data_IF_593868315992
#
_entry.id   IF_593868315992
#
_cell.length_a   1.000
_cell.length_b   1.000
_cell.length_c   1.000
_cell.angle_alpha   90.00
_cell.angle_beta   90.00
_cell.angle_gamma   90.00
#
_symmetry.space_group_name_H-M   'P 1'
#
loop_
_entity.id
_entity.type
_entity.pdbx_description
1 polymer ?
#
# COMPACT_ATOMS: atom_id res chain seq x y z
N UNK A 1 4.36 -10.81 30.58
CA UNK A 1 3.50 -9.18 29.90
C UNK A 1 5.05 -9.21 28.56
N UNK A 2 4.62 -9.50 27.40
CA UNK A 2 5.46 -9.86 26.41
C UNK A 2 5.18 -8.68 26.16
N UNK A 3 6.34 -7.93 26.28
CA UNK A 3 6.78 -6.30 25.48
C UNK A 3 7.01 -7.09 24.07
N UNK A 4 6.28 -7.61 23.17
CA UNK A 4 6.88 -8.13 21.19
C UNK A 4 6.89 -6.91 21.08
N UNK A 5 8.26 -6.49 21.45
CA UNK A 5 8.72 -5.36 20.35
C UNK A 5 8.89 -5.56 19.17
N UNK A 6 8.37 -5.17 18.08
CA UNK A 6 7.97 -5.13 17.08
C UNK A 6 8.97 -4.48 16.63
N UNK A 7 10.34 -5.35 16.60
CA UNK A 7 11.56 -5.18 15.45
C UNK A 7 10.50 -5.06 14.01
N UNK A 8 10.59 -3.53 13.91
CA UNK A 8 10.17 -3.81 12.22
C UNK A 8 11.73 -4.02 11.13
N UNK A 9 12.04 -5.32 11.56
CA UNK A 9 13.20 -5.60 11.04
C UNK A 9 12.90 -6.14 9.11
N UNK A 10 11.25 -5.42 8.91
CA UNK A 10 10.64 -5.23 7.54
C UNK A 10 11.39 -4.18 7.47
N UNK A 11 12.06 -3.85 6.18
CA UNK A 11 12.45 -2.36 5.81
C UNK A 11 10.89 -1.74 5.77
N UNK A 12 10.92 -0.86 5.90
CA UNK A 12 9.58 0.42 5.91
C UNK A 12 9.56 0.28 4.46
N UNK A 13 8.29 0.10 3.87
CA UNK A 13 8.55 0.23 2.57
C UNK A 13 9.14 1.67 1.98
N UNK A 14 10.15 1.24 0.83
CA UNK A 14 10.62 2.94 0.24
C UNK A 14 9.60 3.68 -0.41
N UNK A 15 9.49 5.21 -0.54
CA UNK A 15 8.23 5.64 -1.64
C UNK A 15 8.54 5.52 -2.83
N UNK A 16 9.69 4.69 -3.52
CA UNK A 16 9.65 4.11 -4.50
C UNK A 16 8.03 3.12 -4.75
N UNK A 17 8.47 2.27 -3.79
CA UNK A 17 7.80 0.70 -3.78
C UNK A 17 6.44 1.24 -3.72
N UNK A 18 6.12 2.23 -2.95
CA UNK A 18 4.31 3.00 -2.58
C UNK A 18 4.44 3.51 -3.55
N UNK A 19 4.92 3.90 -4.40
CA UNK A 19 4.37 5.03 -5.84
C UNK A 19 4.35 3.55 -6.75
N UNK A 20 4.79 2.72 -6.85
CA UNK A 20 5.09 1.08 -7.49
C UNK A 20 3.85 0.45 -7.35
N UNK A 21 3.55 0.31 -6.00
CA UNK A 21 2.13 -0.20 -5.81
C UNK A 21 0.60 0.45 -6.02
N UNK A 22 0.93 1.80 -5.94
CA UNK A 22 -0.38 2.79 -6.22
C UNK A 22 -0.81 2.38 -7.69
N UNK A 23 0.67 2.89 -8.50
CA UNK A 23 0.66 2.49 -9.88
C UNK A 23 -0.10 0.80 -10.42
N UNK A 24 0.56 0.26 -10.01
CA UNK A 24 0.27 -1.38 -10.04
C UNK A 24 -1.21 -1.58 -9.76
N UNK A 25 -1.76 -0.37 -8.66
CA UNK A 25 -3.78 -1.12 -8.38
C UNK A 25 -4.31 -0.44 -9.27
N UNK A 26 -3.46 1.02 -9.90
CA UNK A 26 -3.99 1.87 -11.00
C UNK A 26 -4.25 1.16 -12.11
N UNK A 27 -3.03 0.59 -12.79
CA UNK A 27 -3.07 -0.50 -14.03
C UNK A 27 -3.87 -1.78 -13.63
N UNK A 28 -3.92 -2.23 -12.79
CA UNK A 28 -4.99 -3.04 -13.07
C UNK A 28 -6.33 -3.49 -12.46
N UNK A 29 -6.63 -2.04 -11.52
CA UNK A 29 -8.24 -1.99 -11.53
C UNK A 29 -8.78 -0.38 -11.45
N UNK A 30 -7.80 0.04 -12.36
CA UNK A 30 -8.43 1.81 -12.93
C UNK A 30 -8.49 2.55 -11.95
N UNK A 31 -8.34 3.72 -12.11
CA UNK A 31 -7.91 5.26 -11.68
C UNK A 31 -9.17 5.73 -10.72
N UNK A 32 -10.43 5.23 -11.17
CA UNK A 32 -11.59 5.62 -10.45
C UNK A 32 -11.93 5.03 -8.93
N UNK A 33 -11.03 4.16 -8.07
CA UNK A 33 -11.18 3.50 -6.96
C UNK A 33 -11.82 4.47 -5.80
N UNK A 34 -12.52 3.85 -4.89
CA UNK A 34 -12.75 4.92 -3.71
C UNK A 34 -11.26 4.08 -2.44
N UNK A 35 -11.16 5.17 -1.64
CA UNK A 35 -10.07 4.69 -0.73
C UNK A 35 -10.72 3.14 -0.17
N UNK A 36 -11.82 3.10 0.52
CA UNK A 36 -11.98 1.62 1.13
C UNK A 36 -11.73 0.59 -0.41
N UNK A 37 -12.11 1.04 -1.87
CA UNK A 37 -11.93 0.22 -2.54
C UNK A 37 -10.30 -0.23 -3.34
N UNK A 38 -9.61 1.06 -3.37
CA UNK A 38 -8.33 0.80 -3.02
C UNK A 38 -7.32 -0.06 -1.76
N UNK A 39 -7.69 0.19 -0.71
CA UNK A 39 -8.00 -0.73 -0.05
C UNK A 39 -7.59 -2.09 0.52
N UNK A 40 -8.65 -2.20 -0.05
CA UNK A 40 -9.10 -3.80 -0.35
C UNK A 40 -8.49 -4.31 -1.46
N UNK A 41 -7.94 -3.48 -2.78
CA UNK A 41 -7.34 -4.10 -3.89
C UNK A 41 -5.89 -4.12 -4.01
N UNK A 42 -5.30 -3.47 -3.41
CA UNK A 42 -3.83 -3.02 -2.44
C UNK A 42 -3.50 -4.73 -1.21
N UNK A 43 -4.57 -4.83 -0.74
CA UNK A 43 -3.97 -5.66 -0.03
C UNK A 43 -4.55 -7.17 -0.86
N UNK A 44 -5.53 -7.20 -1.56
CA UNK A 44 -5.34 -8.17 -2.79
C UNK A 44 -4.17 -8.94 -3.75
N UNK A 45 -3.59 -7.44 -3.85
CA UNK A 45 -2.05 -8.22 -4.48
C UNK A 45 -1.15 -8.29 -3.87
N UNK A 46 -1.37 -7.51 -2.61
CA UNK A 46 0.08 -8.28 -1.55
C UNK A 46 -0.40 -9.61 -0.66
N UNK A 47 -1.62 -9.90 -0.82
CA UNK A 47 -1.52 -11.21 -0.46
C UNK A 47 -0.83 -12.65 -1.66
N UNK A 48 -0.50 -12.33 -2.87
CA UNK A 48 0.00 -13.26 -3.64
C UNK A 48 1.44 -12.51 -3.42
N UNK A 49 2.24 -11.33 -2.78
CA UNK A 49 3.46 -11.06 -2.69
C UNK A 49 4.11 -11.56 -1.28
N UNK A 50 5.02 -12.88 -0.65
CA UNK A 50 5.37 -13.46 0.30
C UNK A 50 6.32 -12.41 0.85
N UNK A 51 5.79 -11.64 1.93
CA UNK A 51 6.78 -10.84 2.97
C UNK A 51 5.89 -9.19 3.03
N UNK A 52 5.22 -8.83 2.44
CA UNK A 52 4.35 -8.00 1.80
C UNK A 52 3.48 -7.88 3.19
N UNK A 53 2.64 -8.76 3.73
CA UNK A 53 1.70 -9.26 4.87
C UNK A 53 1.93 -8.30 5.62
N UNK A 54 3.08 -8.02 6.24
CA UNK A 54 3.28 -7.39 7.61
C UNK A 54 3.75 -6.04 7.56
N UNK A 55 4.18 -6.01 6.38
CA UNK A 55 4.78 -4.44 6.15
C UNK A 55 3.33 -3.33 5.53
N UNK A 56 2.68 -3.93 4.98
CA UNK A 56 1.56 -3.25 4.58
C UNK A 56 0.24 -3.16 5.14
N UNK A 57 0.31 -3.85 6.45
CA UNK A 57 -0.85 -4.08 7.67
C UNK A 57 -0.77 -2.77 8.58
N UNK A 58 0.41 -2.15 8.13
CA UNK A 58 0.50 -0.84 9.52
C UNK A 58 -0.57 0.38 8.36
N UNK A 59 -0.91 1.30 9.12
CA UNK A 59 -1.77 2.55 8.67
C UNK A 59 -0.87 3.12 7.20
N UNK A 60 0.37 3.74 7.80
CA UNK A 60 1.11 4.77 7.10
C UNK A 60 1.70 4.43 5.60
N UNK A 61 2.10 3.34 4.90
CA UNK A 61 2.42 3.19 3.59
C UNK A 61 0.72 2.62 2.90
N UNK A 62 -0.56 2.23 3.34
CA UNK A 62 -1.98 2.58 2.77
C UNK A 62 -2.14 3.98 2.75
N UNK A 63 -1.76 4.65 3.47
CA UNK A 63 -1.95 6.61 3.31
C UNK A 63 -1.37 6.91 2.20
N UNK A 64 0.42 6.38 2.54
CA UNK A 64 0.74 6.91 1.57
C UNK A 64 0.60 6.76 0.20
N UNK A 65 0.24 5.74 -0.29
CA UNK A 65 -0.28 4.95 -1.52
C UNK A 65 -1.23 5.46 -1.84
N UNK A 66 -1.98 5.46 -1.22
CA UNK A 66 -3.70 6.53 -1.49
C UNK A 66 -3.19 8.24 -1.80
N UNK A 67 -2.28 8.21 -0.63
CA UNK A 67 -2.17 9.89 -1.46
C UNK A 67 -1.46 10.18 -2.45
N UNK A 68 -0.42 9.26 -2.77
CA UNK A 68 -0.21 9.57 -4.15
C UNK A 68 -1.07 9.13 -5.64
N UNK A 69 -1.70 8.18 -5.39
CA UNK A 69 -2.96 7.07 -5.77
C UNK A 69 -3.45 8.68 -6.51
N UNK A 70 -3.94 9.26 -5.72
CA UNK A 70 -5.13 10.69 -5.37
C UNK A 70 -4.38 11.47 -6.21
N UNK A 71 -3.17 12.43 -5.96
CA UNK A 71 -2.30 13.04 -6.80
C UNK A 71 -2.27 12.63 -8.02
N UNK A 72 -2.01 11.70 -8.33
CA UNK A 72 -2.21 10.97 -9.77
C UNK A 72 -3.69 10.63 -10.35
N UNK A 73 -4.70 10.51 -9.77
CA UNK A 73 -5.99 10.93 -10.48
C UNK A 73 -6.42 12.42 -10.46
N UNK A 74 -6.20 13.19 -9.33
CA UNK A 74 -6.28 14.82 -10.23
C UNK A 74 -5.76 15.59 -10.80
N UNK A 75 -4.25 14.76 -11.56
CA UNK A 75 -3.32 15.36 -12.04
C UNK A 75 -3.56 15.08 -14.29
N UNK A 76 -5.16 14.84 -14.16
CA UNK A 76 -5.25 13.83 -15.87
C UNK A 76 -6.14 15.28 -16.05
#
# INVERSE_FOLDING_TARGET
MDNIQYHNDFPELTFEQIRDLATAVCENFGGNLSRADFTEKLLWLLEDVPGCELACTTSTPIDSAWGEYSRHRFES
#
